data_IF_795332199989
#
_entry.id   IF_795332199989
#
_cell.length_a   1.000
_cell.length_b   1.000
_cell.length_c   1.000
_cell.angle_alpha   90.00
_cell.angle_beta   90.00
_cell.angle_gamma   90.00
#
_symmetry.space_group_name_H-M   'P 1'
#
loop_
_entity.id
_entity.type
_entity.pdbx_description
1 polymer ?
#
# COMPACT_ATOMS: atom_id res chain seq x y z
N UNK A 1 6.38 -1.27 0.90
CA UNK A 1 6.15 -2.17 -0.20
C UNK A 1 4.86 -2.40 -0.19
N UNK A 2 4.05 -3.69 0.86
CA UNK A 2 2.61 -3.28 0.50
C UNK A 2 1.99 -2.60 0.78
N UNK A 3 2.22 -1.58 1.67
CA UNK A 3 1.17 -0.59 1.48
C UNK A 3 1.01 0.47 0.26
N UNK A 4 1.68 0.32 -0.59
CA UNK A 4 2.17 1.75 -1.92
C UNK A 4 1.96 0.61 -2.58
N UNK A 5 1.52 -0.51 -3.20
CA UNK A 5 1.90 -1.51 -4.22
C UNK A 5 0.40 -2.02 -4.00
N UNK A 6 -0.33 -2.51 -2.53
CA UNK A 6 -1.35 -3.29 -2.44
C UNK A 6 -1.12 -4.73 -2.80
N UNK A 7 -0.19 -5.41 -3.43
CA UNK A 7 0.01 -6.45 -3.27
C UNK A 7 -0.31 -7.45 -2.11
N UNK A 8 -0.75 -9.00 -2.78
CA UNK A 8 -0.86 -9.61 -1.63
C UNK A 8 0.11 -10.32 -1.50
N UNK A 9 -0.24 -11.12 0.26
CA UNK A 9 1.33 -11.69 0.76
C UNK A 9 2.67 -12.28 -0.41
N UNK A 10 1.56 -13.13 -1.08
CA UNK A 10 2.37 -14.37 -1.96
C UNK A 10 2.98 -13.68 -3.26
N UNK A 11 2.25 -12.67 -3.65
CA UNK A 11 2.83 -11.73 -4.71
C UNK A 11 3.95 -11.29 -4.52
N UNK A 12 4.33 -10.29 -3.05
CA UNK A 12 5.02 -9.68 -2.83
C UNK A 12 6.28 -10.81 -2.33
N UNK A 13 6.09 -11.44 -1.51
CA UNK A 13 6.90 -12.38 -1.46
C UNK A 13 7.98 -12.72 -2.63
N UNK A 14 7.03 -13.53 -3.97
CA UNK A 14 7.44 -13.67 -5.17
C UNK A 14 8.31 -12.70 -6.62
N UNK A 15 8.49 -11.23 -5.70
CA UNK A 15 9.04 -9.88 -6.26
C UNK A 15 10.47 -10.42 -6.34
N UNK A 16 10.91 -10.32 -7.35
CA UNK A 16 12.56 -10.10 -8.07
C UNK A 16 13.04 -8.71 -8.09
N UNK A 17 14.47 -8.49 -8.09
CA UNK A 17 14.66 -7.12 -8.88
C UNK A 17 14.32 -6.78 -9.52
N UNK A 18 14.34 -7.58 -11.03
CA UNK A 18 13.83 -7.40 -11.75
C UNK A 18 12.67 -6.78 -12.14
N UNK A 19 11.93 -7.08 -11.54
CA UNK A 19 10.27 -7.01 -11.42
C UNK A 19 10.03 -5.24 -11.17
N UNK A 20 11.11 -4.50 -10.18
CA UNK A 20 11.23 -3.18 -9.96
C UNK A 20 12.02 -2.31 -10.90
N UNK A 21 11.07 -2.05 -12.13
CA UNK A 21 11.62 -0.70 -12.84
C UNK A 21 11.69 0.34 -12.60
N UNK A 22 12.60 1.16 -12.20
CA UNK A 22 13.13 2.75 -11.84
C UNK A 22 13.62 3.10 -13.39
N UNK A 23 12.49 3.91 -14.20
CA UNK A 23 12.70 4.36 -15.31
C UNK A 23 12.52 6.16 -14.95
N UNK A 24 13.43 7.41 -15.71
CA UNK A 24 13.16 8.64 -14.96
C UNK A 24 11.86 8.92 -15.34
N UNK A 25 10.38 8.38 -15.99
CA UNK A 25 9.39 9.40 -15.96
C UNK A 25 8.43 8.74 -15.15
N UNK A 26 8.23 7.04 -15.21
CA UNK A 26 6.96 6.05 -14.81
C UNK A 26 8.25 5.06 -14.06
N UNK A 27 8.36 5.03 -12.56
CA UNK A 27 8.80 4.40 -12.02
C UNK A 27 7.34 3.07 -12.02
N UNK A 28 7.83 1.78 -11.99
CA UNK A 28 6.20 0.89 -11.03
C UNK A 28 7.16 -0.10 -11.41
N UNK A 29 6.09 -1.28 -10.47
CA UNK A 29 6.48 -2.75 -10.21
C UNK A 29 5.57 -3.64 -10.90
N UNK A 30 6.41 -4.79 -12.01
CA UNK A 30 5.41 -5.91 -12.16
C UNK A 30 5.36 -6.94 -11.14
N UNK A 31 3.78 -7.39 -10.94
CA UNK A 31 3.38 -7.66 -9.96
C UNK A 31 2.93 -9.12 -10.78
N UNK A 32 2.95 -10.18 -10.04
CA UNK A 32 2.61 -11.78 -10.84
C UNK A 32 1.29 -12.02 -10.18
N UNK A 33 0.53 -11.92 -10.29
CA UNK A 33 -0.96 -12.17 -9.49
C UNK A 33 -0.90 -14.20 -9.87
N UNK A 34 -2.18 -14.87 -9.21
CA UNK A 34 -3.09 -16.07 -9.35
C UNK A 34 -3.11 -15.98 -11.01
N UNK A 35 -2.73 -16.96 -11.37
CA UNK A 35 -2.56 -17.61 -13.11
C UNK A 35 -1.37 -17.32 -13.99
N UNK A 36 -0.53 -16.52 -13.04
CA UNK A 36 0.76 -16.34 -13.91
C UNK A 36 0.51 -14.66 -14.68
N UNK A 37 -0.45 -13.90 -14.05
CA UNK A 37 -1.09 -13.34 -14.66
C UNK A 37 -0.29 -11.67 -14.16
N UNK A 38 0.49 -10.72 -15.21
CA UNK A 38 1.04 -9.81 -14.74
C UNK A 38 0.32 -8.79 -14.51
N UNK A 39 0.64 -7.94 -13.40
CA UNK A 39 0.06 -6.51 -13.72
C UNK A 39 1.21 -5.48 -13.13
N UNK A 40 1.32 -4.24 -13.59
CA UNK A 40 2.20 -3.10 -13.90
C UNK A 40 1.25 -2.28 -12.48
N UNK A 41 1.59 -2.03 -11.01
CA UNK A 41 1.66 -0.98 -10.28
C UNK A 41 2.77 0.27 -10.03
N UNK A 42 2.13 1.39 -10.37
CA UNK A 42 3.24 2.25 -10.64
C UNK A 42 3.36 2.72 -9.09
N UNK A 43 4.40 3.66 -9.44
CA UNK A 43 5.45 4.11 -7.75
C UNK A 43 5.14 5.65 -7.79
N UNK A 44 3.67 6.07 -7.00
CA UNK A 44 4.09 7.51 -7.08
C UNK A 44 5.00 8.37 -6.66
N UNK A 45 5.67 7.57 -5.23
CA UNK A 45 6.24 8.13 -4.28
C UNK A 45 7.86 8.25 -3.98
N UNK A 46 8.18 9.64 -3.76
CA UNK A 46 9.63 9.64 -3.57
C UNK A 46 10.24 9.21 -2.61
N UNK A 47 9.14 8.60 -1.61
CA UNK A 47 9.35 8.19 -0.14
C UNK A 47 9.79 6.92 -0.65
N UNK A 48 9.09 5.58 -1.52
CA UNK A 48 9.33 4.40 -1.42
C UNK A 48 10.27 4.27 -2.66
N UNK A 49 10.79 5.06 -3.58
CA UNK A 49 12.04 4.91 -4.25
C UNK A 49 13.45 5.14 -3.52
N UNK A 50 13.38 6.23 -2.53
CA UNK A 50 14.15 6.54 -1.55
C UNK A 50 14.70 5.35 -0.67
N UNK A 51 13.56 4.54 0.13
CA UNK A 51 13.60 3.65 0.54
C UNK A 51 13.90 2.63 0.02
N UNK A 52 13.56 1.92 -1.26
CA UNK A 52 13.84 1.49 -2.32
C UNK A 52 15.66 0.78 -2.66
N UNK A 53 15.89 2.29 -2.65
CA UNK A 53 17.28 2.25 -3.45
C UNK A 53 18.43 1.89 -1.63
N UNK A 54 17.73 2.74 -0.86
CA UNK A 54 18.41 2.47 0.67
C UNK A 54 18.49 1.01 0.54
N UNK A 55 17.30 0.25 0.45
CA UNK A 55 17.31 -1.13 0.75
C UNK A 55 17.94 -2.07 -0.29
N UNK A 56 18.38 -1.42 -1.10
CA UNK A 56 19.25 -2.40 -2.23
C UNK A 56 20.63 -2.28 -2.05
N UNK A 57 21.08 -1.36 -1.34
CA UNK A 57 22.13 -0.65 -1.27
C UNK A 57 22.64 -1.59 0.38
N UNK A 58 21.88 -2.06 1.16
CA UNK A 58 22.19 -2.68 2.24
C UNK A 58 22.01 -4.28 2.42
N UNK A 59 21.12 -4.62 1.11
CA UNK A 59 20.53 -5.82 0.77
C UNK A 59 21.09 -6.55 0.18
N UNK A 60 21.16 -6.15 -1.38
CA UNK A 60 21.71 -6.30 -2.74
C UNK A 60 22.43 -5.27 -3.03
N UNK A 61 24.10 -5.37 -2.68
CA UNK A 61 25.47 -5.06 -3.28
C UNK A 61 25.80 -5.53 -4.71
N UNK A 62 25.41 -6.72 -5.01
CA UNK A 62 25.88 -7.50 -6.63
C UNK A 62 24.83 -6.94 -7.19
N UNK A 63 23.23 -6.68 -7.02
CA UNK A 63 22.01 -6.61 -8.11
C UNK A 63 21.70 -7.39 -9.10
N UNK A 64 21.85 -8.45 -8.12
CA UNK A 64 21.72 -9.61 -9.17
C UNK A 64 20.28 -9.47 -9.47
N UNK A 65 19.63 -9.62 -10.67
CA UNK A 65 17.77 -9.11 -11.34
C UNK A 65 17.21 -10.38 -11.13
N UNK A 66 17.78 -11.53 -10.88
CA UNK A 66 16.88 -12.49 -10.36
C UNK A 66 16.95 -12.76 -8.70
N UNK A 67 17.53 -12.02 -7.74
CA UNK A 67 17.25 -12.20 -6.60
C UNK A 67 15.96 -11.49 -5.86
N UNK A 68 15.18 -12.60 -4.97
CA UNK A 68 14.32 -12.01 -4.39
C UNK A 68 14.40 -11.16 -4.05
N UNK A 69 13.86 -9.59 -4.09
CA UNK A 69 13.58 -8.47 -3.19
C UNK A 69 13.65 -8.64 -2.10
N UNK A 70 12.65 -9.19 -1.49
CA UNK A 70 12.57 -9.34 0.08
C UNK A 70 13.33 -11.31 0.88
N UNK A 71 14.11 -11.23 1.44
CA UNK A 71 14.63 -12.90 1.67
C UNK A 71 15.22 -12.76 3.09
N UNK A 72 15.26 -13.92 4.00
CA UNK A 72 15.87 -14.17 4.88
C UNK A 72 17.67 -14.03 4.83
N UNK A 73 17.93 -13.31 6.10
CA UNK A 73 19.19 -12.95 5.81
C UNK A 73 20.06 -13.70 6.78
N UNK A 74 19.70 -14.39 7.69
CA UNK A 74 19.93 -14.82 9.05
C UNK A 74 20.48 -16.65 8.32
N UNK A 75 20.63 -17.08 7.24
CA UNK A 75 21.04 -17.87 6.71
C UNK A 75 22.05 -18.06 5.30
N UNK A 76 22.14 -16.45 5.22
CA UNK A 76 23.04 -16.28 3.70
C UNK A 76 22.59 -16.42 2.50
N UNK A 77 21.48 -17.58 2.19
CA UNK A 77 20.81 -17.79 1.21
C UNK A 77 19.41 -16.65 0.60
N UNK A 78 19.64 -16.71 -0.44
CA UNK A 78 18.64 -15.31 -0.68
C UNK A 78 17.19 -16.34 -1.65
N UNK A 79 16.91 -17.28 -0.74
CA UNK A 79 16.09 -17.63 -1.22
C UNK A 79 14.40 -16.99 -0.66
N UNK A 80 13.23 -17.25 -1.58
CA UNK A 80 11.87 -16.66 -0.91
C UNK A 80 11.48 -16.18 0.47
N UNK A 81 11.10 -15.36 1.01
CA UNK A 81 10.89 -15.11 2.54
C UNK A 81 9.87 -15.86 2.70
N UNK A 82 9.39 -16.83 3.89
CA UNK A 82 8.21 -17.26 4.10
C UNK A 82 7.51 -16.53 4.75
N UNK A 83 6.00 -17.21 4.30
CA UNK A 83 4.77 -16.38 4.73
C UNK A 83 5.23 -15.69 6.48
N UNK A 84 4.89 -17.17 7.48
CA UNK A 84 5.25 -16.26 8.91
C UNK A 84 6.32 -15.38 9.07
N UNK A 85 7.57 -15.64 8.44
CA UNK A 85 8.56 -14.37 8.97
C UNK A 85 8.26 -13.07 8.61
N UNK A 86 7.27 -12.76 7.19
CA UNK A 86 6.60 -11.88 7.08
C UNK A 86 5.77 -11.27 7.68
N UNK A 87 4.75 -12.29 8.15
CA UNK A 87 3.71 -11.57 9.34
C UNK A 87 4.62 -11.26 10.84
N UNK A 88 5.54 -12.18 10.99
CA UNK A 88 6.47 -11.78 12.26
C UNK A 88 7.00 -10.50 12.10
N UNK A 89 7.40 -9.94 11.43
CA UNK A 89 8.11 -8.62 10.47
C UNK A 89 6.62 -7.66 10.99
N UNK A 90 5.73 -7.89 10.03
CA UNK A 90 4.49 -6.91 9.98
C UNK A 90 3.94 -7.00 11.78
N UNK A 91 3.78 -7.77 12.50
CA UNK A 91 3.39 -8.04 14.17
C UNK A 91 4.32 -7.10 14.71
N UNK A 92 5.70 -7.57 14.52
CA UNK A 92 6.83 -7.01 15.35
C UNK A 92 6.49 -4.95 15.28
N UNK A 93 6.82 -4.61 13.74
CA UNK A 93 6.87 -3.30 13.63
C UNK A 93 5.25 -2.23 14.06
N UNK A 94 4.33 -4.00 13.55
CA UNK A 94 2.60 -2.82 14.11
C UNK A 94 2.18 -3.04 15.71
N UNK A 95 3.37 -3.95 16.60
CA UNK A 95 2.70 -3.56 18.00
C UNK A 95 3.83 -2.73 18.17
N UNK A 96 5.12 -1.99 18.27
CA UNK A 96 5.93 -1.21 18.05
C UNK A 96 5.10 0.78 18.12
N UNK A 97 4.31 0.08 16.82
CA UNK A 97 3.67 1.78 16.56
C UNK A 97 2.83 1.47 17.48
N UNK A 98 1.67 0.37 17.79
CA UNK A 98 0.97 0.71 18.84
C UNK A 98 1.15 1.26 19.98
N UNK A 99 2.78 1.14 20.51
CA UNK A 99 3.03 2.16 21.41
C UNK A 99 2.77 3.31 21.61
N UNK A 100 2.75 4.15 20.51
CA UNK A 100 2.72 4.97 20.03
C UNK A 100 1.43 5.81 19.86
N UNK A 101 0.64 4.66 19.32
CA UNK A 101 -0.47 4.90 18.81
C UNK A 101 -1.65 3.98 19.14
N UNK A 102 -2.30 3.48 20.25
CA UNK A 102 -3.12 2.09 20.82
C UNK A 102 -4.30 2.22 20.23
N UNK A 103 -5.02 3.30 19.20
CA UNK A 103 -5.82 3.46 18.48
C UNK A 103 -5.68 2.01 16.85
N UNK A 104 -4.17 2.25 16.84
CA UNK A 104 -3.86 1.70 15.63
C UNK A 104 -4.11 -0.13 15.51
N UNK A 105 -5.21 -0.46 14.51
CA UNK A 105 -5.05 -1.72 14.02
C UNK A 105 -4.46 -2.66 14.06
N UNK A 106 -4.75 -4.16 14.45
CA UNK A 106 -3.60 -5.21 14.71
C UNK A 106 -3.29 -4.88 12.63
N UNK A 107 -1.67 -4.86 12.40
CA UNK A 107 -1.28 -4.52 11.06
C UNK A 107 -1.10 -5.98 10.40
N UNK A 108 -1.75 -6.49 9.73
CA UNK A 108 -1.51 -7.69 8.73
C UNK A 108 -1.52 -7.00 7.33
N UNK A 109 -1.19 -8.63 6.21
CA UNK A 109 -1.06 -8.02 4.81
C UNK A 109 -2.02 -7.73 3.95
N UNK A 110 -3.32 -7.72 4.66
CA UNK A 110 -4.73 -7.32 3.86
C UNK A 110 -5.06 -6.17 4.16
N UNK A 111 -5.09 -6.01 5.75
CA UNK A 111 -5.71 -4.43 6.00
C UNK A 111 -4.47 -3.60 5.45
N UNK A 112 -3.53 -4.21 5.20
CA UNK A 112 -2.24 -2.73 4.34
C UNK A 112 -3.20 -2.52 2.52
N UNK A 113 -3.29 -3.65 2.33
CA UNK A 113 -3.94 -3.90 0.65
C UNK A 113 -5.38 -2.72 0.92
N UNK A 114 -6.35 -3.39 1.70
CA UNK A 114 -7.59 -2.43 2.10
C UNK A 114 -6.92 -1.01 1.89
N UNK A 115 -6.27 -0.42 2.72
CA UNK A 115 -6.10 0.42 3.20
C UNK A 115 -5.12 1.36 1.99
N UNK A 116 -4.30 0.98 1.10
CA UNK A 116 -4.10 0.99 -0.28
C UNK A 116 -5.44 1.37 -1.35
N UNK A 117 -6.01 0.22 -1.29
CA UNK A 117 -7.42 0.79 -2.10
C UNK A 117 -8.10 1.63 -1.57
N UNK A 118 -8.36 1.99 -0.37
CA UNK A 118 -9.08 3.23 0.32
C UNK A 118 -8.56 4.41 -0.12
N UNK A 119 -7.75 3.95 -0.25
CA UNK A 119 -6.54 5.45 -0.67
C UNK A 119 -6.39 6.09 -1.78
N UNK A 120 -6.17 4.83 -2.59
CA UNK A 120 -6.78 5.14 -4.02
C UNK A 120 -7.76 6.21 -4.52
N UNK A 121 -9.40 4.89 -3.67
CA UNK A 121 -10.47 5.76 -3.49
C UNK A 121 -10.73 7.29 -3.48
N UNK A 122 -10.05 7.34 -2.28
CA UNK A 122 -10.20 8.56 -1.67
C UNK A 122 -9.56 9.45 -2.79
N UNK A 123 -8.71 9.16 -3.42
CA UNK A 123 -7.73 10.04 -4.32
C UNK A 123 -8.43 10.67 -5.63
N UNK A 124 -10.12 9.77 -6.05
CA UNK A 124 -11.03 9.86 -7.11
C UNK A 124 -10.30 8.49 -7.85
N UNK A 125 -9.76 7.75 -7.65
CA UNK A 125 -9.36 6.90 -8.50
C UNK A 125 -10.79 5.53 -8.82
N UNK A 126 -11.01 5.41 -10.33
CA UNK A 126 -12.20 4.44 -10.45
C UNK A 126 -12.65 3.42 -9.49
N UNK A 127 -13.39 2.53 -9.39
CA UNK A 127 -13.35 1.23 -8.98
C UNK A 127 -12.78 0.16 -9.76
N UNK A 128 -13.18 0.37 -11.02
CA UNK A 128 -12.71 -0.72 -11.78
C UNK A 128 -11.01 -1.06 -12.19
N UNK A 129 -10.94 0.69 -12.14
CA UNK A 129 -8.85 0.88 -12.14
C UNK A 129 -8.01 0.24 -10.58
N UNK A 130 -9.21 0.55 -9.42
CA UNK A 130 -8.72 -0.07 -8.30
C UNK A 130 -9.02 -1.48 -8.52
N UNK A 131 -9.52 -2.10 -9.07
CA UNK A 131 -9.59 -3.76 -9.09
C UNK A 131 -8.09 -4.06 -9.75
N UNK A 132 -8.58 -3.64 -10.83
CA UNK A 132 -7.31 -3.85 -12.20
C UNK A 132 -5.56 -3.49 -11.66
N UNK A 133 -5.58 -2.55 -10.71
CA UNK A 133 -4.06 -2.10 -9.60
C UNK A 133 -4.19 -3.27 -8.91
N UNK A 134 -5.37 -3.79 -8.35
CA UNK A 134 -5.31 -4.55 -7.45
C UNK A 134 -5.31 -6.34 -7.77
N UNK A 135 -5.45 -6.34 -8.84
CA UNK A 135 -5.40 -7.63 -9.86
C UNK A 135 -7.12 -8.22 -9.10
N UNK A 136 -7.77 -7.69 -8.50
CA UNK A 136 -9.23 -8.23 -8.52
C UNK A 136 -9.72 -9.28 -9.81
N UNK A 137 -10.01 -10.28 -9.64
CA UNK A 137 -11.25 -10.88 -10.52
C UNK A 137 -12.08 -10.36 -10.26
N UNK A 138 -13.38 -10.04 -9.71
CA UNK A 138 -14.27 -9.54 -9.36
C UNK A 138 -14.59 -8.23 -9.12
N UNK A 139 -15.23 -7.13 -9.59
CA UNK A 139 -15.22 -5.85 -9.36
C UNK A 139 -15.77 -5.65 -7.59
N UNK A 140 -17.04 -6.53 -7.42
CA UNK A 140 -17.63 -6.63 -6.07
C UNK A 140 -16.75 -6.65 -5.26
N UNK A 141 -15.69 -6.99 -5.27
CA UNK A 141 -14.19 -7.58 -4.06
C UNK A 141 -13.79 -5.72 -3.96
N UNK A 142 -13.94 -5.03 -4.64
CA UNK A 142 -13.79 -3.45 -4.92
C UNK A 142 -14.73 -2.63 -4.15
N UNK A 143 -15.95 -3.32 -4.76
CA UNK A 143 -17.13 -2.12 -3.91
C UNK A 143 -17.58 -2.08 -2.70
N UNK A 144 -16.37 -2.73 -1.62
CA UNK A 144 -16.25 -2.64 -0.42
C UNK A 144 -15.65 -1.26 -0.12
N UNK A 145 -14.87 -0.68 -1.04
CA UNK A 145 -14.03 0.87 -0.58
C UNK A 145 -15.55 2.04 -0.95
N UNK A 146 -16.23 1.87 -1.83
CA UNK A 146 -17.58 2.65 -2.27
C UNK A 146 -18.53 2.92 -0.44
N UNK A 147 -18.28 1.66 0.49
CA UNK A 147 -20.04 1.39 1.44
C UNK A 147 -18.95 1.88 2.64
N UNK A 148 -17.58 1.92 2.69
CA UNK A 148 -16.73 2.18 3.79
C UNK A 148 -16.38 3.71 4.06
N UNK A 149 -16.92 4.61 3.06
CA UNK A 149 -16.47 5.88 3.40
C UNK A 149 -17.58 6.99 2.93
N UNK A 150 -18.41 7.09 3.99
CA UNK A 150 -19.86 8.54 3.82
C UNK A 150 -18.95 9.72 3.28
N UNK A 151 -18.05 10.32 3.94
CA UNK A 151 -17.34 10.98 3.63
C UNK A 151 -17.28 11.15 1.68
N UNK A 152 -16.68 9.66 1.26
CA UNK A 152 -16.86 9.70 -0.57
C UNK A 152 -18.01 10.26 -0.92
N UNK A 153 -18.77 9.43 -0.27
CA UNK A 153 -20.61 9.73 -1.35
C UNK A 153 -20.61 11.13 -0.72
N UNK A 154 -20.60 11.48 -0.09
CA UNK A 154 -20.88 13.60 0.47
C UNK A 154 -20.18 14.25 -0.46
N UNK A 155 -18.92 14.06 -0.81
CA UNK A 155 -18.16 14.33 -1.83
C UNK A 155 -18.52 14.21 -3.29
N UNK A 156 -18.88 13.19 -3.79
CA UNK A 156 -18.97 12.75 -4.95
C UNK A 156 -20.29 13.45 -4.97
N UNK A 157 -21.38 13.27 -4.20
CA UNK A 157 -22.99 13.91 -4.48
C UNK A 157 -22.40 15.70 -4.47
N UNK A 158 -21.69 16.17 -3.86
CA UNK A 158 -21.46 17.63 -3.93
C UNK A 158 -20.80 17.97 -4.79
N UNK A 159 -19.82 17.25 -6.11
CA UNK A 159 -19.37 17.42 -7.28
C UNK A 159 -20.63 17.49 -8.57
N UNK A 160 -21.44 16.45 -8.14
CA UNK A 160 -22.31 16.30 -9.09
C UNK A 160 -23.14 17.44 -8.95
N UNK A 161 -23.41 18.06 -7.68
CA UNK A 161 -24.77 19.08 -7.83
C UNK A 161 -23.74 20.71 -7.98
N UNK A 162 -22.50 20.50 -8.81
CA UNK A 162 -21.85 21.89 -8.72
C UNK A 162 -21.32 22.70 -7.49
N UNK A 163 -21.28 22.16 -6.29
CA UNK A 163 -21.24 22.28 -4.96
C UNK A 163 -19.56 22.30 -5.00
N UNK A 164 -18.61 23.03 -4.03
CA UNK A 164 -17.51 22.67 -3.76
C UNK A 164 -17.45 22.06 -2.56
N UNK A 165 -16.89 20.45 -2.24
CA UNK A 165 -16.98 19.56 -1.75
C UNK A 165 -16.50 20.20 0.13
N UNK A 166 -17.06 20.56 1.02
CA UNK A 166 -16.97 21.00 2.27
C UNK A 166 -16.00 20.24 3.16
N UNK A 167 -14.79 20.41 3.33
CA UNK A 167 -13.93 19.98 3.78
C UNK A 167 -14.15 19.38 5.37
N UNK A 168 -14.54 18.53 6.01
CA UNK A 168 -14.77 18.42 7.66
C UNK A 168 -14.03 19.09 8.41
N UNK A 169 -12.66 19.49 7.69
CA UNK A 169 -11.93 19.69 8.68
C UNK A 169 -12.50 21.44 8.27
N UNK A 170 -12.69 22.00 7.55
CA UNK A 170 -13.58 23.45 7.60
C UNK A 170 -14.59 24.03 8.50
N UNK A 171 -14.91 23.15 8.98
CA UNK A 171 -15.91 23.26 10.38
C UNK A 171 -15.69 23.27 11.92
N UNK A 172 -13.91 22.53 11.93
CA UNK A 172 -13.25 22.36 13.31
C UNK A 172 -12.56 23.32 13.67
N UNK A 173 -12.76 23.65 15.01
CA UNK A 173 -11.31 24.50 15.75
C UNK A 173 -10.44 23.91 15.28
N UNK A 174 -9.30 24.52 15.84
CA UNK A 174 -7.64 24.34 15.83
C UNK A 174 -7.64 23.26 16.71
N UNK A 175 -8.29 23.58 18.20
CA UNK A 175 -8.11 22.87 19.17
C UNK A 175 -8.78 21.27 19.04
N UNK A 176 -10.08 21.06 18.15
CA UNK A 176 -10.53 20.37 17.65
C UNK A 176 -9.94 19.39 16.71
N UNK A 177 -9.25 19.84 15.77
CA UNK A 177 -8.09 19.57 14.56
C UNK A 177 -7.37 18.87 15.53
N UNK A 178 -7.16 19.64 16.87
CA UNK A 178 -5.75 19.25 17.56
C UNK A 178 -5.92 18.18 18.50
N UNK A 179 -7.22 17.63 19.08
CA UNK A 179 -7.54 16.87 19.49
C UNK A 179 -7.89 15.19 18.91
N UNK A 180 -8.41 15.32 17.35
CA UNK A 180 -8.59 14.55 15.86
C UNK A 180 -6.92 14.03 15.61
N UNK A 181 -6.54 14.53 15.55
CA UNK A 181 -4.76 14.28 15.16
C UNK A 181 -3.99 13.79 16.80
N UNK A 182 -4.34 13.77 17.62
CA UNK A 182 -3.80 13.24 18.81
C UNK A 182 -2.24 13.86 19.91
N UNK A 183 -2.88 15.30 18.92
CA UNK A 183 -1.55 16.32 19.19
C UNK A 183 -1.96 17.20 20.46
N UNK A 184 -3.08 17.14 21.31
CA UNK A 184 -3.34 17.35 22.52
C UNK A 184 -4.55 16.47 23.54
#
# INVERSE_FOLDING_TARGET
FLFSTGARLAEMRSVQLKDVIINEKYPYIRITGKGNKPRIVPIPEDSFLKNYKYYCHLYHPKENPDDYLFYPTAKGGREMMSEDNVQRILKKYGDAARCSNPKLPSIHPHLLRHSYGAQLYRLGVSLPEIAKLLGHEDISTTEIYAETDPEMAAEAISKMLGKQPVRKWDFLTEDEKLKILGLK
#
